data_IF_572770188870
#
_entry.id   IF_572770188870
#
_cell.length_a   1.000
_cell.length_b   1.000
_cell.length_c   1.000
_cell.angle_alpha   90.00
_cell.angle_beta   90.00
_cell.angle_gamma   90.00
#
_symmetry.space_group_name_H-M   'P 1'
#
loop_
_entity.id
_entity.type
_entity.pdbx_description
1 polymer ?
#
# COMPACT_ATOMS: atom_id res chain seq x y z
N UNK A 1 -6.95 7.87 -2.94
CA UNK A 1 -6.63 7.31 -1.76
C UNK A 1 -5.67 7.31 -1.09
N UNK A 2 -5.21 7.09 0.49
CA UNK A 2 -4.35 7.29 0.94
C UNK A 2 -4.04 6.06 1.78
N UNK A 3 -3.10 5.36 1.60
CA UNK A 3 -2.54 4.08 2.59
C UNK A 3 -1.25 4.44 3.13
N UNK A 4 -1.53 4.14 4.41
CA UNK A 4 -0.35 4.10 5.22
C UNK A 4 0.57 3.33 6.07
N UNK A 5 1.46 2.72 5.67
CA UNK A 5 2.17 1.47 6.39
C UNK A 5 3.01 1.91 7.32
N UNK A 6 2.89 1.26 8.49
CA UNK A 6 3.59 1.80 9.72
C UNK A 6 4.13 -0.24 10.20
N UNK A 7 5.58 0.25 10.57
CA UNK A 7 6.30 -0.46 10.77
C UNK A 7 7.11 -0.77 12.14
N UNK A 8 7.36 -1.56 12.88
CA UNK A 8 8.14 -1.62 14.38
C UNK A 8 9.39 -1.26 13.70
N UNK A 9 10.13 -2.07 12.65
CA UNK A 9 11.51 -1.59 12.75
C UNK A 9 11.36 -1.25 11.29
N UNK A 10 12.86 -0.44 10.97
CA UNK A 10 12.82 0.36 9.63
C UNK A 10 12.63 -0.71 8.89
N UNK A 11 11.81 0.22 7.82
CA UNK A 11 11.42 -0.36 6.10
C UNK A 11 12.35 0.07 5.45
N UNK A 12 12.48 -1.17 4.78
CA UNK A 12 13.91 -0.77 3.46
C UNK A 12 13.16 -1.27 2.47
N UNK A 13 12.08 -2.20 2.04
CA UNK A 13 11.09 -1.93 0.95
C UNK A 13 10.00 -0.93 -0.01
N UNK A 14 9.46 -1.78 -0.63
CA UNK A 14 8.93 -1.31 -1.39
C UNK A 14 6.83 -1.40 -1.37
N UNK A 15 6.16 -0.18 -1.67
CA UNK A 15 4.60 -0.36 -1.28
C UNK A 15 4.50 0.17 -2.90
N UNK A 16 3.38 -0.31 -3.45
CA UNK A 16 2.64 -0.23 -4.92
C UNK A 16 1.12 -0.70 -5.23
N UNK A 17 0.29 -0.47 -5.73
CA UNK A 17 -0.60 -0.72 -6.39
C UNK A 17 -0.25 -1.69 -7.30
N UNK A 18 -1.06 -3.01 -7.39
CA UNK A 18 -0.76 -4.07 -8.68
C UNK A 18 -1.01 -3.45 -9.56
N UNK A 19 0.07 -4.20 -10.47
CA UNK A 19 0.54 -3.60 -11.42
C UNK A 19 1.40 -2.75 -11.90
N UNK A 20 1.50 -2.13 -10.74
CA UNK A 20 2.50 -0.56 -11.05
C UNK A 20 4.24 -0.82 -10.09
N UNK A 21 4.57 -2.31 -10.18
CA UNK A 21 6.24 -2.58 -9.79
C UNK A 21 6.87 -1.87 -10.78
N UNK A 22 7.08 -2.46 -11.80
CA UNK A 22 7.93 -1.97 -13.29
C UNK A 22 7.66 -0.70 -13.10
N UNK A 23 7.10 0.44 -13.40
CA UNK A 23 7.19 1.82 -13.29
C UNK A 23 7.85 2.50 -12.42
N UNK A 24 8.01 1.91 -11.06
CA UNK A 24 8.66 2.52 -9.80
C UNK A 24 8.83 3.94 -9.63
N UNK A 25 7.62 4.66 -9.80
CA UNK A 25 7.22 6.07 -10.03
C UNK A 25 6.03 6.31 -9.41
N UNK A 26 6.05 7.47 -8.62
CA UNK A 26 4.85 8.09 -8.09
C UNK A 26 3.78 8.22 -9.09
N UNK A 27 2.24 8.58 -8.47
CA UNK A 27 1.73 8.04 -7.66
C UNK A 27 1.85 6.77 -7.26
N UNK A 28 1.84 5.51 -7.58
CA UNK A 28 1.39 4.23 -8.22
C UNK A 28 2.28 3.64 -6.96
N UNK A 29 3.74 4.08 -6.66
CA UNK A 29 4.64 3.38 -6.35
C UNK A 29 5.26 4.33 -5.02
N UNK A 30 5.55 3.69 -3.73
CA UNK A 30 6.00 4.73 -2.76
C UNK A 30 7.54 3.53 -2.33
N UNK A 31 8.63 4.56 -2.13
CA UNK A 31 10.12 3.38 -1.25
C UNK A 31 10.46 4.56 -0.25
N UNK A 32 11.24 4.39 0.82
CA UNK A 32 11.91 5.45 1.13
C UNK A 32 12.93 5.88 0.23
N UNK A 33 13.16 7.11 0.70
CA UNK A 33 14.39 8.04 0.26
C UNK A 33 15.37 7.15 -0.17
N UNK A 34 16.23 7.64 -1.16
CA UNK A 34 17.19 6.56 -1.85
C UNK A 34 18.58 6.65 -0.34
N UNK A 35 19.18 5.57 0.47
CA UNK A 35 19.91 5.83 1.40
C UNK A 35 19.58 5.90 2.62
N UNK A 36 18.06 5.84 2.73
CA UNK A 36 17.01 6.40 4.17
C UNK A 36 16.13 4.82 4.33
N UNK A 37 15.99 4.51 5.60
CA UNK A 37 15.08 3.61 5.82
C UNK A 37 14.13 4.60 6.83
N UNK A 38 12.76 4.03 6.51
CA UNK A 38 11.31 4.40 7.51
C UNK A 38 10.59 3.68 8.27
N UNK A 39 10.21 3.77 9.58
CA UNK A 39 9.51 3.16 10.09
C UNK A 39 7.76 3.67 9.17
N UNK A 40 7.65 4.53 8.97
CA UNK A 40 6.44 4.84 8.17
C UNK A 40 6.36 5.32 6.44
N UNK A 41 5.75 4.80 6.12
CA UNK A 41 5.64 5.04 4.18
C UNK A 41 4.12 5.21 3.78
N UNK A 42 4.07 6.20 3.07
CA UNK A 42 2.77 6.94 2.74
C UNK A 42 2.62 6.51 1.01
N UNK A 43 1.83 5.64 0.39
CA UNK A 43 1.71 5.79 -1.00
C UNK A 43 -0.04 6.90 -0.75
N UNK A 44 -0.20 7.74 -1.62
CA UNK A 44 -1.39 8.47 -1.94
C UNK A 44 -1.46 8.61 -3.55
N UNK A 45 -2.77 8.20 -3.76
CA UNK A 45 -2.65 7.79 -5.52
C UNK A 45 -4.33 8.46 -5.60
N UNK A 46 -4.76 9.01 -6.84
CA UNK A 46 -6.12 9.14 -7.28
C UNK A 46 -6.86 8.24 -7.25
N UNK A 47 -8.04 8.34 -7.06
CA UNK A 47 -9.10 7.72 -7.28
C UNK A 47 -9.69 6.76 -8.37
N UNK A 48 -9.04 7.90 -9.60
CA UNK A 48 -8.90 7.18 -11.03
C UNK A 48 -7.91 6.98 -11.52
N UNK A 49 -6.75 6.87 -10.68
CA UNK A 49 -5.26 6.07 -11.55
C UNK A 49 -5.22 4.98 -10.83
N UNK A 50 -3.77 4.23 -11.39
CA UNK A 50 -2.97 3.44 -10.56
C UNK A 50 -4.03 2.02 -10.38
N UNK A 51 -4.61 1.98 -11.41
CA UNK A 51 -5.52 0.93 -11.99
C UNK A 51 -6.29 0.48 -10.90
N UNK A 52 -7.10 1.25 -10.32
CA UNK A 52 -7.60 1.08 -9.28
C UNK A 52 -9.55 1.08 -10.48
N UNK A 53 -10.10 -0.25 -10.01
CA UNK A 53 -11.76 -0.47 -10.26
C UNK A 53 -12.41 0.12 -9.75
N UNK A 54 -13.30 0.80 -10.42
CA UNK A 54 -14.83 2.01 -10.14
C UNK A 54 -15.78 1.11 -10.29
N UNK A 55 -16.16 1.07 -9.04
CA UNK A 55 -18.00 0.43 -9.85
C UNK A 55 -18.63 0.95 -8.49
N UNK A 56 -19.75 1.84 -9.83
CA UNK A 56 -20.33 3.13 -9.02
C UNK A 56 -19.62 3.62 -8.38
N UNK A 57 -19.82 3.64 -6.89
CA UNK A 57 -19.36 4.55 -5.63
C UNK A 57 -18.48 3.91 -4.64
N UNK A 58 -18.10 2.84 -5.63
CA UNK A 58 -16.83 1.74 -4.78
C UNK A 58 -16.30 2.26 -5.42
N UNK A 59 -14.50 2.52 -4.79
CA UNK A 59 -13.16 2.57 -5.37
C UNK A 59 -12.44 1.26 -4.29
N UNK A 60 -11.96 0.38 -5.62
CA UNK A 60 -10.96 -0.83 -5.16
C UNK A 60 -9.98 -1.21 -5.68
N UNK A 61 -8.85 -1.38 -5.25
CA UNK A 61 -7.17 -1.38 -5.26
C UNK A 61 -6.86 -2.58 -4.51
N UNK A 62 -5.65 -2.87 -4.86
CA UNK A 62 -4.45 -3.79 -4.39
C UNK A 62 -3.28 -3.37 -4.18
N UNK A 63 -2.94 -2.89 -2.59
CA UNK A 63 -1.49 -2.03 -2.34
C UNK A 63 -0.59 -3.55 -1.86
N UNK A 64 0.61 -3.72 -3.08
CA UNK A 64 1.62 -4.46 -2.26
C UNK A 64 2.30 -3.99 -1.49
N UNK A 65 3.17 -4.73 -0.91
CA UNK A 65 3.99 -4.55 0.30
C UNK A 65 5.35 -5.46 0.35
N UNK A 66 6.29 -4.77 -0.13
CA UNK A 66 7.28 -6.26 -0.28
C UNK A 66 8.75 -5.74 -0.01
N UNK A 67 9.48 -6.49 1.06
CA UNK A 67 10.80 -6.33 1.31
C UNK A 67 11.69 -6.07 0.87
N UNK A 68 11.98 -7.26 -0.34
CA UNK A 68 13.09 -7.08 -1.51
C UNK A 68 11.82 -6.99 -2.43
N UNK A 69 12.62 -6.44 -3.68
CA UNK A 69 12.06 -6.55 -4.88
C UNK A 69 12.22 -7.10 -6.05
N UNK A 70 13.28 -7.93 -5.67
CA UNK A 70 13.05 -8.99 -6.54
C UNK A 70 13.41 -10.47 -6.10
N UNK A 71 12.62 -10.72 -4.32
CA UNK A 71 12.71 -12.14 -3.51
C UNK A 71 11.51 -11.49 -2.83
N UNK A 72 10.31 -12.79 -3.01
CA UNK A 72 9.42 -13.09 -2.17
C UNK A 72 9.80 -13.81 -0.69
N UNK A 73 9.44 -12.40 -0.09
CA UNK A 73 9.92 -12.73 1.56
C UNK A 73 8.79 -12.81 2.52
N UNK A 74 9.61 -13.79 3.70
CA UNK A 74 8.45 -13.24 4.70
C UNK A 74 8.22 -12.26 5.08
N UNK A 75 6.80 -11.58 5.25
CA UNK A 75 6.36 -10.75 5.55
C UNK A 75 5.74 -9.84 4.56
N UNK A 76 5.82 -10.28 3.43
CA UNK A 76 5.57 -9.47 1.82
C UNK A 76 4.46 -9.80 1.72
N UNK A 77 3.06 -8.60 1.83
CA UNK A 77 1.68 -8.55 1.68
C UNK A 77 0.96 -8.45 0.85
N UNK A 78 0.02 -8.61 0.25
CA UNK A 78 -1.14 -7.83 -0.65
C UNK A 78 -2.77 -7.88 -0.15
N UNK A 79 -2.91 -6.25 0.68
CA UNK A 79 -3.69 -6.23 1.25
C UNK A 79 -4.91 -5.17 0.59
N UNK A 80 -6.09 -5.78 0.12
CA UNK A 80 -7.15 -5.34 -0.61
C UNK A 80 -7.49 -4.00 0.24
N UNK A 81 -7.45 -2.79 -0.55
CA UNK A 81 -8.16 -1.57 -0.41
C UNK A 81 -9.38 -1.11 -1.18
N UNK A 82 -10.09 -0.62 0.07
CA UNK A 82 -11.63 -0.22 -0.39
C UNK A 82 -12.23 1.43 -0.18
N UNK A 83 -12.48 2.26 -0.67
CA UNK A 83 -13.12 3.13 -0.52
C UNK A 83 -14.76 3.09 -1.18
N UNK A 84 -15.73 3.03 -0.18
CA UNK A 84 -16.75 2.75 -0.60
C UNK A 84 -17.56 3.99 -0.23
N UNK A 85 -18.00 5.14 -1.11
CA UNK A 85 -18.86 6.41 -1.35
C UNK A 85 -20.08 6.41 -0.53
N UNK A 86 -20.48 4.86 -1.01
CA UNK A 86 -22.29 4.65 -0.63
C UNK A 86 -22.35 4.34 0.60
N UNK A 87 -21.57 4.20 1.51
CA UNK A 87 -22.01 4.28 2.93
C UNK A 87 -21.43 5.85 3.76
N UNK A 88 -21.90 6.31 4.76
CA UNK A 88 -21.76 7.48 5.33
C UNK A 88 -19.95 7.73 5.43
N UNK A 89 -19.58 8.86 5.27
CA UNK A 89 -18.37 9.37 5.07
C UNK A 89 -17.64 8.92 6.77
N UNK A 90 -17.95 8.41 7.80
CA UNK A 90 -17.45 8.58 9.29
C UNK A 90 -17.34 6.92 9.72
N UNK A 91 -16.24 6.39 8.36
CA UNK A 91 -15.41 5.04 9.12
C UNK A 91 -13.77 5.03 8.56
N UNK A 92 -13.07 4.89 9.19
CA UNK A 92 -11.94 4.26 9.58
C UNK A 92 -11.59 3.37 9.52
N UNK A 93 -10.90 3.14 8.71
CA UNK A 93 -10.67 1.59 8.50
C UNK A 93 -9.34 1.07 8.99
N UNK A 94 -8.94 0.51 10.23
CA UNK A 94 -7.72 0.11 10.81
C UNK A 94 -7.70 -1.28 10.68
N UNK A 95 -6.35 -1.64 10.41
CA UNK A 95 -5.87 -3.15 9.62
C UNK A 95 -4.67 -3.00 10.25
N UNK A 96 -4.78 -4.08 11.33
CA UNK A 96 -3.43 -4.51 12.32
C UNK A 96 -3.02 -5.87 11.59
N UNK A 97 -2.44 -6.28 11.42
CA UNK A 97 -1.10 -7.48 11.11
C UNK A 97 -0.02 -7.46 12.10
N UNK A 98 -0.04 -8.82 12.75
CA UNK A 98 1.01 -9.64 13.87
C UNK A 98 2.06 -10.53 12.56
N UNK A 99 3.25 -10.34 12.67
CA UNK A 99 4.10 -11.46 11.98
C UNK A 99 4.17 -12.39 13.19
N UNK A 100 4.26 -13.40 12.91
CA UNK A 100 4.59 -14.29 13.89
C UNK A 100 6.51 -14.95 14.00
N UNK A 101 7.06 -14.35 15.15
CA UNK A 101 8.39 -14.35 15.10
C UNK A 101 8.73 -15.55 15.74
N UNK A 102 10.05 -16.86 15.22
CA UNK A 102 10.54 -17.42 15.18
C UNK A 102 12.01 -17.67 15.79
#
# INVERSE_FOLDING_TARGET
>A
MIVELETEKEFTGVMYTRGSFYKQSEPCFARPQPGRRAKKLTLKFPLDECQTVKDGELYSNVVIVQHEPDLVMPGDAAFAVECDFRKSRDLTVNAEMQTKDR
#
